data_IF_539761810594
#
_entry.id   IF_539761810594
#
_cell.length_a   1.000
_cell.length_b   1.000
_cell.length_c   1.000
_cell.angle_alpha   90.00
_cell.angle_beta   90.00
_cell.angle_gamma   90.00
#
_symmetry.space_group_name_H-M   'P 1'
#
loop_
_entity.id
_entity.type
_entity.pdbx_description
1 polymer ?
#
# COMPACT_ATOMS: atom_id res chain seq x y z
N UNK A 1 1.22 10.56 4.10
CA UNK A 1 0.35 10.42 2.85
C UNK A 1 0.16 12.09 3.35
N UNK A 2 -0.69 12.34 4.46
CA UNK A 2 -0.81 13.90 4.84
C UNK A 2 0.73 14.89 4.94
N UNK A 3 1.93 14.59 5.36
CA UNK A 3 2.71 15.16 5.64
C UNK A 3 3.23 15.22 3.84
N UNK A 4 2.98 14.67 3.08
CA UNK A 4 3.73 14.66 1.57
C UNK A 4 2.63 15.84 1.02
N UNK A 5 1.44 16.05 1.51
CA UNK A 5 0.63 17.30 0.72
C UNK A 5 0.75 18.45 2.11
N UNK A 6 1.59 18.23 2.82
CA UNK A 6 1.94 19.99 3.96
C UNK A 6 0.40 20.27 4.60
N UNK A 7 -0.62 18.98 4.87
CA UNK A 7 -1.41 18.87 6.01
C UNK A 7 -1.41 17.87 7.04
N UNK A 8 -1.84 18.29 8.04
CA UNK A 8 -2.42 17.16 9.46
C UNK A 8 -2.97 16.76 8.57
N UNK A 9 -3.47 15.10 9.63
CA UNK A 9 -3.89 14.17 9.45
C UNK A 9 -5.23 14.02 9.35
N UNK A 10 -6.36 15.06 10.96
CA UNK A 10 -7.08 15.36 10.19
C UNK A 10 -7.94 15.74 9.11
N UNK A 11 -7.12 17.05 8.73
CA UNK A 11 -7.97 17.29 7.44
C UNK A 11 -7.62 16.52 6.13
N UNK A 12 -6.40 15.62 6.37
CA UNK A 12 -6.58 15.17 4.54
C UNK A 12 -7.17 14.36 5.24
N UNK A 13 -7.87 13.57 6.31
CA UNK A 13 -8.94 12.27 6.37
C UNK A 13 -9.93 13.11 5.60
N UNK A 14 -10.32 14.48 6.20
CA UNK A 14 -11.63 14.53 6.07
C UNK A 14 -11.80 15.38 4.56
N UNK A 15 -10.43 15.88 3.99
CA UNK A 15 -10.80 15.95 2.85
C UNK A 15 -10.56 14.83 1.54
N UNK A 16 -9.68 14.04 2.05
CA UNK A 16 -9.03 13.00 0.43
C UNK A 16 -9.85 11.78 1.42
N UNK A 17 -10.35 10.90 2.29
CA UNK A 17 -10.96 9.87 2.90
C UNK A 17 -11.97 9.93 3.33
N UNK A 18 -12.77 8.36 3.31
CA UNK A 18 -14.04 8.01 3.89
C UNK A 18 -13.67 6.87 4.41
N UNK A 19 -14.53 7.18 6.24
CA UNK A 19 -14.54 6.21 7.02
C UNK A 19 -15.53 5.27 6.47
N UNK A 20 -15.30 3.98 7.03
CA UNK A 20 -15.86 2.88 6.35
C UNK A 20 -15.90 1.79 7.46
N UNK A 21 -16.99 0.65 7.31
CA UNK A 21 -16.77 -0.40 8.45
C UNK A 21 -17.83 0.41 9.23
N UNK A 22 -17.69 -0.64 10.35
CA UNK A 22 -18.42 0.10 11.55
C UNK A 22 -17.86 -0.24 13.20
N UNK A 23 -18.24 0.11 14.51
CA UNK A 23 -17.71 0.52 15.48
C UNK A 23 -15.67 0.33 15.46
N UNK A 24 -15.38 -0.73 15.98
CA UNK A 24 -13.71 -1.48 16.18
C UNK A 24 -13.56 -1.49 14.71
N UNK A 25 -14.06 -2.17 13.93
CA UNK A 25 -13.67 -2.28 12.52
C UNK A 25 -13.97 -1.31 11.20
N UNK A 26 -13.62 -0.05 11.92
CA UNK A 26 -14.00 0.94 10.93
C UNK A 26 -12.65 1.03 10.51
N UNK A 27 -12.38 1.50 8.99
CA UNK A 27 -11.04 2.03 8.49
C UNK A 27 -11.10 2.98 7.54
N UNK A 28 -10.17 4.06 6.74
CA UNK A 28 -10.22 4.71 6.12
C UNK A 28 -9.93 4.10 4.68
N UNK A 29 -10.78 5.09 3.90
CA UNK A 29 -10.63 4.18 2.49
C UNK A 29 -10.35 5.91 1.68
N UNK A 30 -9.70 5.75 0.73
CA UNK A 30 -9.30 7.09 0.00
C UNK A 30 -10.58 7.68 -0.89
N UNK A 31 -11.15 8.39 -1.04
CA UNK A 31 -12.27 8.83 -2.08
C UNK A 31 -11.83 8.71 -3.24
N UNK A 32 -13.20 8.49 -4.18
CA UNK A 32 -13.00 8.01 -5.33
C UNK A 32 -13.73 9.11 -6.03
N UNK A 33 -12.98 9.38 -7.42
CA UNK A 33 -13.60 10.48 -8.44
C UNK A 33 -14.59 9.54 -9.45
N UNK A 34 -15.64 10.22 -10.15
CA UNK A 34 -16.12 9.73 -11.23
C UNK A 34 -15.26 9.97 -12.67
N UNK A 35 -14.90 9.43 -13.27
CA UNK A 35 -14.25 9.50 -14.90
C UNK A 35 -15.20 8.81 -15.78
N UNK A 36 -14.95 9.11 -16.84
CA UNK A 36 -15.53 7.89 -18.16
C UNK A 36 -15.95 6.81 -18.18
N UNK A 37 -14.85 5.91 -17.65
CA UNK A 37 -14.56 4.70 -17.53
C UNK A 37 -15.25 4.36 -15.79
N UNK A 38 -15.74 4.55 -15.35
CA UNK A 38 -16.08 4.52 -14.02
C UNK A 38 -15.54 5.22 -12.87
N UNK A 39 -14.91 5.20 -11.83
CA UNK A 39 -14.19 5.30 -10.71
C UNK A 39 -12.78 5.02 -10.10
N UNK A 40 -12.15 6.30 -10.54
CA UNK A 40 -10.85 6.53 -10.05
C UNK A 40 -10.33 6.92 -8.37
N UNK A 41 -9.51 6.34 -7.59
CA UNK A 41 -8.65 7.27 -6.49
C UNK A 41 -8.63 8.55 -6.73
N UNK A 42 -8.82 9.40 -5.86
CA UNK A 42 -8.57 10.82 -5.93
C UNK A 42 -7.25 11.10 -6.07
N UNK A 43 -6.31 10.10 -5.91
CA UNK A 43 -4.88 10.72 -6.36
C UNK A 43 -3.96 10.10 -7.14
N UNK A 44 -5.29 9.35 -8.39
CA UNK A 44 -5.05 8.50 -9.40
C UNK A 44 -4.36 9.73 -10.70
N UNK A 45 -3.70 9.50 -11.18
CA UNK A 45 -3.20 10.97 -12.47
C UNK A 45 -3.01 10.11 -13.25
N UNK A 46 -3.97 10.15 -14.44
CA UNK A 46 -3.75 9.50 -15.96
C UNK A 46 -3.11 10.39 -16.76
N UNK A 47 -2.41 11.26 -16.27
CA UNK A 47 -1.98 12.55 -17.48
C UNK A 47 -0.08 13.08 -17.19
N UNK A 48 0.02 12.38 -15.73
CA UNK A 48 1.24 12.66 -15.54
C UNK A 48 2.44 11.92 -16.16
N UNK A 49 2.38 10.93 -16.18
CA UNK A 49 2.83 9.77 -17.15
C UNK A 49 2.42 9.68 -18.19
N UNK A 50 2.62 9.58 -19.59
CA UNK A 50 2.02 9.46 -21.09
C UNK A 50 1.73 7.88 -21.03
N UNK A 51 1.07 7.49 -21.11
CA UNK A 51 0.23 6.03 -21.44
C UNK A 51 0.34 5.07 -19.88
N UNK A 52 0.48 5.81 -18.88
CA UNK A 52 -0.04 5.53 -17.65
C UNK A 52 -0.08 5.49 -16.66
N UNK A 53 -0.99 5.21 -16.01
CA UNK A 53 -1.59 5.69 -14.67
C UNK A 53 -0.45 5.56 -13.44
N UNK A 54 -0.71 6.55 -12.93
CA UNK A 54 0.19 7.04 -11.60
C UNK A 54 -0.31 7.56 -10.67
N UNK A 55 -0.15 6.95 -8.96
CA UNK A 55 -0.26 7.60 -8.05
C UNK A 55 0.46 8.97 -7.78
N UNK A 56 -0.25 10.33 -7.47
CA UNK A 56 0.08 11.43 -7.16
C UNK A 56 1.16 11.33 -6.09
N UNK A 57 0.44 10.62 -5.16
CA UNK A 57 1.56 10.22 -3.61
C UNK A 57 2.14 8.91 -3.60
N UNK A 58 2.85 8.63 -4.82
CA UNK A 58 3.13 7.09 -4.55
C UNK A 58 4.50 7.33 -4.05
N UNK A 59 5.26 8.13 -3.61
CA UNK A 59 5.87 8.35 -2.57
C UNK A 59 5.75 8.39 -1.37
N UNK A 60 4.66 8.73 -0.78
CA UNK A 60 4.23 8.31 0.27
C UNK A 60 3.58 7.28 0.93
N UNK A 61 3.45 5.94 0.14
CA UNK A 61 3.40 4.73 0.27
C UNK A 61 4.24 4.20 1.54
N UNK A 62 3.64 3.36 3.00
CA UNK A 62 3.91 3.24 3.93
C UNK A 62 5.16 2.25 3.83
N UNK A 63 6.04 1.51 4.38
CA UNK A 63 7.11 0.74 4.20
C UNK A 63 6.38 -0.74 3.93
N UNK A 64 5.29 -0.78 4.68
CA UNK A 64 4.44 -2.00 4.32
C UNK A 64 4.21 -2.35 2.51
N UNK A 65 3.85 -1.09 2.09
CA UNK A 65 3.74 -0.91 0.70
C UNK A 65 4.76 -0.67 -0.64
N UNK A 66 5.92 -0.35 0.53
CA UNK A 66 7.15 -1.09 -0.65
C UNK A 66 8.30 -1.81 -0.36
N UNK A 67 7.67 -2.74 0.68
CA UNK A 67 8.69 -4.15 1.02
C UNK A 67 7.72 -4.85 0.05
N UNK A 68 6.74 -5.00 -0.42
CA UNK A 68 5.91 -5.94 -0.42
C UNK A 68 7.16 -6.46 -1.66
N UNK A 69 7.46 -7.77 -2.57
CA UNK A 69 6.30 -9.24 -1.93
C UNK A 69 7.35 -10.04 -0.16
N UNK A 70 8.52 -8.89 -0.18
CA UNK A 70 9.39 -9.64 0.39
C UNK A 70 9.14 -9.70 2.09
N UNK A 71 7.58 -9.35 2.52
CA UNK A 71 7.28 -9.63 4.15
C UNK A 71 7.75 -10.64 4.38
N UNK A 72 8.11 -10.81 6.35
CA UNK A 72 8.58 -12.48 6.28
C UNK A 72 7.38 -13.53 6.97
N UNK A 73 6.00 -13.26 6.48
CA UNK A 73 5.11 -14.26 6.61
C UNK A 73 5.14 -14.82 4.85
N UNK A 74 5.37 -14.14 3.84
CA UNK A 74 6.04 -14.44 2.52
C UNK A 74 7.12 -15.37 2.08
N UNK A 75 7.97 -15.54 3.07
CA UNK A 75 9.45 -15.79 2.82
C UNK A 75 9.37 -16.87 3.92
N UNK A 76 8.31 -17.25 4.60
CA UNK A 76 8.63 -18.20 5.41
C UNK A 76 8.61 -19.57 5.14
N UNK A 77 8.09 -20.21 3.70
CA UNK A 77 8.30 -21.24 2.94
C UNK A 77 8.75 -20.81 1.57
N UNK A 78 8.92 -21.82 0.51
CA UNK A 78 8.67 -21.70 -0.37
C UNK A 78 7.19 -21.94 -1.03
N UNK A 79 6.59 -22.78 -0.25
CA UNK A 79 4.79 -22.98 -0.67
C UNK A 79 4.23 -22.06 -0.28
N UNK A 80 4.22 -20.82 0.40
CA UNK A 80 4.08 -19.53 0.67
C UNK A 80 4.47 -18.86 -0.59
N UNK A 81 5.42 -19.07 -1.19
CA UNK A 81 5.77 -17.70 -2.37
C UNK A 81 4.95 -18.14 -3.11
N UNK A 82 5.24 -19.60 -3.28
CA UNK A 82 4.20 -20.26 -4.23
C UNK A 82 3.25 -20.00 -4.81
N UNK A 83 2.04 -19.88 -3.33
CA UNK A 83 0.91 -19.12 -3.18
C UNK A 83 0.48 -17.97 -3.79
N UNK A 84 1.47 -16.85 -3.65
CA UNK A 84 1.40 -15.32 -3.57
C UNK A 84 1.29 -15.37 -5.46
N UNK A 85 1.92 -16.20 -6.19
CA UNK A 85 1.54 -16.26 -7.64
C UNK A 85 0.38 -16.77 -8.14
N UNK A 86 0.19 -17.95 -7.19
CA UNK A 86 -1.44 -18.81 -8.05
C UNK A 86 -2.42 -18.94 -7.17
N UNK A 87 -3.02 -18.32 -5.89
CA UNK A 87 -4.19 -17.90 -5.39
C UNK A 87 -4.44 -16.84 -6.74
N UNK A 88 -6.08 -16.72 -5.90
CA UNK A 88 -7.04 -16.39 -6.82
C UNK A 88 -6.89 -15.05 -6.40
N UNK A 89 -6.21 -14.06 -5.51
CA UNK A 89 -5.77 -13.43 -4.83
C UNK A 89 -4.16 -13.09 -5.04
N UNK A 90 -3.88 -13.60 -5.71
CA UNK A 90 -2.39 -13.68 -6.23
C UNK A 90 -1.48 -12.38 -6.97
N UNK A 91 -0.62 -12.11 -6.91
CA UNK A 91 -0.21 -10.83 -7.22
C UNK A 91 0.70 -11.65 -8.81
N UNK A 92 0.19 -10.92 -9.65
CA UNK A 92 0.89 -11.13 -11.27
C UNK A 92 2.01 -10.77 -11.49
N UNK A 93 2.65 -9.67 -10.07
CA UNK A 93 3.99 -9.28 -10.50
C UNK A 93 4.77 -10.24 -9.94
N UNK A 94 4.78 -10.99 -9.16
CA UNK A 94 5.34 -12.10 -8.55
C UNK A 94 6.40 -12.88 -9.68
N UNK A 95 7.37 -12.88 -9.57
CA UNK A 95 8.91 -13.31 -10.01
C UNK A 95 8.60 -12.69 -11.63
N UNK A 96 8.41 -11.70 -12.06
CA UNK A 96 8.50 -10.74 -13.17
C UNK A 96 9.55 -9.27 -12.37
N UNK A 97 10.29 -9.39 -13.77
CA UNK A 97 11.28 -8.30 -13.67
C UNK A 97 13.50 -9.55 -13.20
N UNK A 98 13.70 -8.19 -12.67
CA UNK A 98 15.47 -8.53 -12.41
C UNK A 98 15.01 -9.33 -10.88
N UNK A 99 16.10 -10.80 -10.69
CA UNK A 99 16.02 -11.19 -9.97
C UNK A 99 16.63 -9.92 -8.42
N UNK A 100 16.12 -9.52 -7.57
CA UNK A 100 16.58 -8.93 -6.61
C UNK A 100 17.86 -9.99 -5.28
N UNK A 101 19.00 -9.17 -5.03
CA UNK A 101 20.03 -10.14 -4.43
C UNK A 101 19.60 -10.36 -2.84
N UNK A 102 20.00 -11.59 -2.26
CA UNK A 102 19.55 -11.96 -1.36
C UNK A 102 19.44 -10.70 -0.08
N UNK A 103 20.72 -10.07 0.36
CA UNK A 103 20.89 -8.72 1.02
C UNK A 103 19.70 -8.11 0.93
N UNK A 104 19.70 -7.60 -0.24
CA UNK A 104 18.34 -6.59 -0.31
C UNK A 104 17.11 -7.13 -0.05
N UNK A 105 16.73 -8.34 -0.13
CA UNK A 105 15.70 -9.04 0.37
C UNK A 105 15.37 -8.89 1.78
N UNK A 106 16.46 -9.21 2.24
CA UNK A 106 16.57 -9.22 3.87
C UNK A 106 16.28 -8.31 4.79
N UNK A 107 17.26 -6.94 4.14
CA UNK A 107 17.13 -5.93 4.19
C UNK A 107 15.62 -5.67 4.23
N UNK A 108 14.66 -5.86 2.99
CA UNK A 108 13.17 -5.47 2.78
C UNK A 108 12.50 -5.70 4.16
N UNK A 109 12.75 -7.21 4.46
CA UNK A 109 11.96 -7.98 5.34
C UNK A 109 12.06 -7.29 6.75
N UNK A 110 13.73 -6.54 7.06
CA UNK A 110 13.74 -6.39 8.51
C UNK A 110 12.95 -4.94 8.50
N UNK A 111 13.37 -4.12 7.33
CA UNK A 111 12.33 -3.07 7.55
C UNK A 111 10.88 -2.97 7.93
N UNK A 112 10.47 -3.81 7.55
CA UNK A 112 9.11 -4.05 7.17
C UNK A 112 8.77 -4.54 8.81
N UNK A 113 9.21 -5.46 9.34
CA UNK A 113 9.42 -5.95 11.04
C UNK A 113 9.18 -4.63 11.99
N UNK A 114 10.70 -4.00 11.65
CA UNK A 114 11.01 -2.81 11.97
C UNK A 114 9.91 -1.96 12.36
N UNK A 115 9.26 -1.44 10.90
CA UNK A 115 8.04 -0.37 10.90
C UNK A 115 6.75 -1.50 11.19
N UNK A 116 6.20 -2.48 11.26
CA UNK A 116 5.27 -2.67 12.12
C UNK A 116 5.03 -3.01 13.35
N UNK A 117 6.38 -2.89 13.95
CA UNK A 117 6.39 -2.72 15.56
C UNK A 117 6.64 -1.41 16.14
N UNK A 118 7.01 -0.52 15.03
CA UNK A 118 7.34 1.30 15.48
C UNK A 118 6.23 1.71 15.28
N UNK A 119 5.04 1.11 14.33
CA UNK A 119 3.40 1.92 14.11
C UNK A 119 3.11 1.49 14.94
N UNK A 120 2.81 2.56 15.89
CA UNK A 120 1.19 3.17 16.87
C UNK A 120 0.23 2.60 15.97
N UNK A 121 -0.62 1.39 16.61
CA UNK A 121 -1.98 1.35 15.83
C UNK A 121 -2.77 1.44 16.83
N UNK A 122 -3.70 2.79 16.70
CA UNK A 122 -4.51 3.63 17.40
C UNK A 122 -5.77 2.58 17.73
N UNK A 123 -5.91 2.44 19.11
CA UNK A 123 -7.06 0.79 19.13
C UNK A 123 -8.42 1.89 19.05
N UNK A 124 -8.78 2.87 18.99
CA UNK A 124 -9.58 3.83 18.60
C UNK A 124 -9.49 4.64 17.80
N UNK A 125 -10.19 4.88 16.52
CA UNK A 125 -9.85 6.18 16.04
C UNK A 125 -11.48 7.06 16.49
N UNK A 126 -11.12 7.33 17.84
CA UNK A 126 -12.17 8.53 18.00
C UNK A 126 -13.25 9.26 17.02
#
# INVERSE_FOLDING_TARGET
MASKMEVDVPTFLKKYARRQGRGANSFFQLKQKRTATGFDCVFLDRKLVKGKAVCSLYQARPMQCRTWPYWPENLETRQTWERLKTAKDGCPGINKGPAAPVDEVLQQRDDMDAWRTAVEVPTKLK
#
